data_IF_078032461219
#
_entry.id   IF_078032461219
#
_cell.length_a   1.000
_cell.length_b   1.000
_cell.length_c   1.000
_cell.angle_alpha   90.00
_cell.angle_beta   90.00
_cell.angle_gamma   90.00
#
_symmetry.space_group_name_H-M   'P 1'
#
loop_
_entity.id
_entity.type
_entity.pdbx_description
1 polymer ?
#
# COMPACT_ATOMS: atom_id res chain seq x y z
N UNK A 1 -12.26 -17.77 16.73
CA UNK A 1 -11.14 -17.01 16.67
C UNK A 1 -12.39 -15.30 16.25
N UNK A 2 -12.79 -14.60 17.01
CA UNK A 2 -13.01 -13.30 17.05
C UNK A 2 -12.38 -12.81 16.13
N UNK A 3 -12.44 -12.21 14.81
CA UNK A 3 -11.65 -11.83 14.39
C UNK A 3 -12.17 -9.96 14.68
N UNK A 4 -11.53 -9.16 15.20
CA UNK A 4 -11.52 -8.16 16.07
C UNK A 4 -11.34 -7.47 14.91
N UNK A 5 -12.34 -6.50 13.71
CA UNK A 5 -12.07 -5.72 12.82
C UNK A 5 -12.60 -4.29 12.92
N UNK A 6 -12.25 -3.67 12.76
CA UNK A 6 -12.36 -2.33 12.99
C UNK A 6 -12.54 -1.51 10.99
N UNK A 7 -12.91 -0.42 11.15
CA UNK A 7 -12.91 0.20 10.10
C UNK A 7 -11.79 0.86 9.78
N UNK A 8 -11.31 0.80 9.11
CA UNK A 8 -9.60 1.47 8.71
C UNK A 8 -10.17 2.93 8.79
N UNK A 9 -10.99 3.73 8.55
CA UNK A 9 -11.16 5.57 8.88
C UNK A 9 -11.47 5.79 10.37
N UNK A 10 -12.21 4.67 11.08
CA UNK A 10 -11.91 5.03 12.25
C UNK A 10 -10.84 4.74 13.13
N UNK A 11 -10.03 3.40 12.60
CA UNK A 11 -8.65 2.95 13.34
C UNK A 11 -7.75 4.04 12.55
N UNK A 12 -7.80 4.81 11.76
CA UNK A 12 -6.70 6.24 11.40
C UNK A 12 -7.47 6.98 12.31
N UNK A 13 -8.22 7.36 12.85
CA UNK A 13 -9.00 8.36 13.88
C UNK A 13 -8.17 8.21 15.63
N UNK A 14 -8.60 6.91 15.39
CA UNK A 14 -8.76 6.15 17.27
C UNK A 14 -6.98 6.08 17.23
N UNK A 15 -6.31 5.68 16.34
CA UNK A 15 -4.74 5.40 16.38
C UNK A 15 -4.12 6.47 16.10
N UNK A 16 -4.39 7.70 15.51
CA UNK A 16 -3.05 8.74 14.82
C UNK A 16 -2.81 8.39 13.89
N UNK A 17 -3.48 7.51 12.79
CA UNK A 17 -2.93 7.05 11.70
C UNK A 17 -3.39 7.76 10.79
N UNK A 18 -2.96 7.47 9.29
CA UNK A 18 -3.02 8.15 7.86
C UNK A 18 -3.72 6.95 6.95
N UNK A 19 -4.83 7.17 6.36
CA UNK A 19 -5.54 6.58 5.78
C UNK A 19 -5.49 7.20 4.26
N UNK A 20 -4.37 6.45 3.54
CA UNK A 20 -4.65 7.23 1.89
C UNK A 20 -4.01 6.66 0.77
N UNK A 21 -4.10 7.40 -0.23
CA UNK A 21 -3.96 6.69 -1.19
C UNK A 21 -2.38 6.87 -1.78
N UNK A 22 -1.45 5.85 -2.33
CA UNK A 22 0.01 5.93 -2.51
C UNK A 22 0.17 5.65 -4.21
N UNK A 23 1.15 5.56 -4.83
CA UNK A 23 1.74 4.63 -5.70
C UNK A 23 2.60 3.94 -5.25
N UNK A 24 2.21 3.06 -5.68
CA UNK A 24 2.95 1.33 -6.21
C UNK A 24 4.23 1.70 -6.99
N UNK A 25 5.36 1.48 -6.71
CA UNK A 25 6.45 1.46 -7.43
C UNK A 25 7.35 -0.17 -7.57
N UNK A 26 7.90 -0.39 -8.87
CA UNK A 26 8.53 -1.65 -8.79
C UNK A 26 9.70 -1.02 -9.71
N UNK A 27 11.20 -1.78 -9.23
CA UNK A 27 12.69 -2.17 -10.25
C UNK A 27 12.27 -2.91 -11.60
N UNK A 28 12.52 -2.33 -12.59
CA UNK A 28 12.55 -3.60 -13.25
C UNK A 28 14.14 -3.28 -14.13
N UNK A 29 14.87 -4.29 -14.22
CA UNK A 29 16.11 -5.05 -14.73
C UNK A 29 15.50 -5.26 -16.02
N UNK A 30 16.46 -4.52 -17.28
CA UNK A 30 16.11 -4.73 -18.79
C UNK A 30 18.11 -5.01 -18.91
N UNK A 31 17.52 -5.99 -20.05
CA UNK A 31 19.07 -6.28 -20.58
C UNK A 31 18.80 -6.69 -22.36
N UNK A 32 19.52 -6.02 -22.64
CA UNK A 32 19.49 -5.80 -24.32
C UNK A 32 21.19 -6.34 -24.34
N UNK A 33 20.65 -7.76 -24.98
CA UNK A 33 21.97 -8.53 -25.53
C UNK A 33 22.55 -8.26 -26.99
N UNK A 34 21.77 -7.60 -27.65
CA UNK A 34 22.46 -6.77 -29.15
C UNK A 34 23.54 -6.01 -28.62
N UNK A 35 23.28 -5.43 -28.27
CA UNK A 35 23.85 -4.03 -27.79
C UNK A 35 24.94 -4.58 -26.40
N UNK A 36 24.66 -5.52 -25.74
CA UNK A 36 25.36 -5.55 -24.42
C UNK A 36 25.40 -4.54 -23.51
N UNK A 37 23.74 -4.19 -23.34
CA UNK A 37 23.15 -3.16 -22.16
C UNK A 37 22.53 -3.49 -21.50
N UNK A 38 23.01 -3.77 -20.06
CA UNK A 38 22.06 -3.68 -18.81
C UNK A 38 21.53 -1.82 -18.70
N UNK A 39 20.45 -2.10 -17.81
CA UNK A 39 19.46 -1.08 -17.38
C UNK A 39 18.49 -1.19 -16.21
N UNK A 40 18.31 -0.76 -15.21
CA UNK A 40 17.37 -0.71 -14.32
C UNK A 40 17.00 0.85 -14.37
N UNK A 41 15.41 0.56 -13.96
CA UNK A 41 14.52 1.37 -14.13
C UNK A 41 13.23 1.35 -13.09
N UNK A 42 13.13 2.39 -12.30
CA UNK A 42 11.64 2.38 -11.71
C UNK A 42 10.65 2.40 -12.45
N UNK A 43 9.31 1.80 -12.05
CA UNK A 43 8.05 2.38 -12.87
C UNK A 43 6.96 2.39 -11.99
N UNK A 44 6.04 3.11 -12.16
CA UNK A 44 4.77 2.76 -11.40
C UNK A 44 3.74 1.80 -11.41
N UNK A 45 2.95 1.44 -10.92
CA UNK A 45 2.05 0.19 -10.92
C UNK A 45 0.85 0.24 -10.76
N UNK A 46 0.32 0.80 -9.64
CA UNK A 46 -0.76 0.82 -9.57
C UNK A 46 -0.70 1.75 -8.30
N UNK A 47 -2.33 2.39 -8.05
CA UNK A 47 -2.57 2.57 -6.98
C UNK A 47 -2.86 1.80 -5.14
N UNK A 48 -2.30 2.46 -4.07
CA UNK A 48 -2.93 1.15 -3.34
C UNK A 48 -3.66 2.32 -1.99
N UNK A 49 -4.84 2.24 -1.54
CA UNK A 49 -5.02 2.53 -0.52
C UNK A 49 -4.32 1.65 1.11
N UNK A 50 -3.65 2.44 1.65
CA UNK A 50 -2.42 2.18 2.70
C UNK A 50 -3.16 2.89 3.94
N UNK A 51 -3.13 2.08 5.26
CA UNK A 51 -3.28 2.72 6.88
C UNK A 51 -1.44 2.94 6.68
N UNK A 52 -1.68 3.88 7.18
CA UNK A 52 0.27 4.36 7.79
C UNK A 52 0.38 5.27 9.20
N UNK A 53 1.79 4.89 9.34
CA UNK A 53 1.61 6.51 10.34
C UNK A 53 2.67 7.14 9.74
N UNK A 54 3.03 7.42 8.38
CA UNK A 54 4.13 8.52 7.67
C UNK A 54 2.70 9.14 6.73
N UNK A 55 2.62 10.45 7.33
CA UNK A 55 1.64 11.24 6.80
C UNK A 55 1.80 11.50 5.14
N UNK A 56 3.24 11.55 4.82
CA UNK A 56 4.12 12.20 3.46
C UNK A 56 4.73 11.08 2.68
N UNK A 57 4.04 9.74 3.10
CA UNK A 57 4.37 8.80 1.78
C UNK A 57 3.61 8.97 1.16
N UNK A 58 4.14 9.12 -0.14
CA UNK A 58 3.88 9.41 -1.49
C UNK A 58 3.69 8.08 -2.38
N UNK A 59 4.69 6.91 -2.23
CA UNK A 59 5.42 5.45 -2.90
C UNK A 59 5.91 4.63 -1.85
N UNK A 60 5.33 3.91 -2.36
CA UNK A 60 6.02 2.25 -2.27
C UNK A 60 6.69 1.21 -2.74
N UNK A 61 7.20 0.63 -2.58
CA UNK A 61 7.77 -0.51 -3.44
C UNK A 61 7.33 -1.81 -3.07
N UNK A 62 6.97 -2.25 -4.21
CA UNK A 62 6.33 -3.75 -4.46
C UNK A 62 7.20 -4.47 -5.00
N UNK A 63 7.46 -5.85 -4.03
CA UNK A 63 8.01 -7.15 -5.06
C UNK A 63 7.10 -7.52 -6.07
N UNK A 64 6.34 -7.75 -6.24
CA UNK A 64 5.41 -8.30 -7.03
C UNK A 64 3.49 -6.93 -7.38
N UNK A 65 3.62 -6.24 -8.02
CA UNK A 65 2.24 -5.52 -8.33
C UNK A 65 1.26 -6.19 -8.79
N UNK A 66 1.58 -7.85 -9.41
CA UNK A 66 0.37 -8.53 -10.10
C UNK A 66 -0.55 -9.38 -9.02
N UNK A 67 -0.01 -9.23 -7.48
CA UNK A 67 -0.77 -10.12 -6.26
C UNK A 67 -1.74 -9.31 -5.51
N UNK A 68 -2.82 -9.70 -5.63
CA UNK A 68 -3.44 -9.37 -4.67
C UNK A 68 -3.09 -8.34 -3.36
N UNK A 69 -3.75 -7.34 -3.31
CA UNK A 69 -3.28 -6.62 -1.48
C UNK A 69 -3.43 -7.33 -0.62
N UNK A 70 -2.66 -7.72 0.17
CA UNK A 70 -2.61 -8.49 1.59
C UNK A 70 -3.09 -7.81 2.52
N UNK A 71 -4.28 -7.74 2.78
CA UNK A 71 -4.10 -6.84 4.47
C UNK A 71 -4.10 -7.02 5.84
N UNK A 72 -3.47 -8.74 5.87
CA UNK A 72 -3.39 -9.19 7.04
C UNK A 72 -1.47 -9.39 7.34
N UNK A 73 -0.85 -7.97 6.91
CA UNK A 73 0.27 -7.90 7.13
C UNK A 73 0.69 -6.66 7.53
N UNK A 74 1.91 -6.35 8.04
CA UNK A 74 2.12 -4.93 7.40
C UNK A 74 3.60 -4.69 7.08
N UNK A 75 3.86 -4.17 6.31
CA UNK A 75 5.00 -4.02 4.95
C UNK A 75 5.39 -2.74 5.17
N UNK A 76 6.55 -2.54 5.39
CA UNK A 76 7.35 -1.01 5.70
C UNK A 76 6.94 -0.08 6.12
N UNK A 77 6.22 -0.48 7.73
CA UNK A 77 5.01 0.32 8.42
C UNK A 77 3.54 0.48 7.71
N UNK A 78 3.16 0.10 6.55
CA UNK A 78 1.88 0.66 5.79
C UNK A 78 1.10 -1.10 6.18
N UNK A 79 -0.32 -0.87 6.02
CA UNK A 79 -1.32 -1.72 5.75
C UNK A 79 -1.94 -1.52 4.35
N UNK A 80 -1.40 -2.92 3.80
CA UNK A 80 -2.08 -2.25 2.23
C UNK A 80 -3.73 -2.93 2.68
N UNK A 81 -4.59 -1.99 1.70
CA UNK A 81 -6.13 -2.15 2.69
C UNK A 81 -6.81 -3.01 0.63
N UNK A 82 -6.62 -1.93 -0.29
CA UNK A 82 -7.27 -2.09 -1.35
C UNK A 82 -6.10 -1.93 -2.28
N UNK A 83 -5.94 -2.22 -3.91
CA UNK A 83 -5.55 -1.70 -5.14
C UNK A 83 -6.67 -0.91 -5.67
N UNK A 84 -5.72 -0.32 -6.65
CA UNK A 84 -6.82 0.88 -7.89
C UNK A 84 -5.67 0.68 -9.19
N UNK A 85 -6.36 0.60 -10.53
CA UNK A 85 -5.75 1.70 -11.63
C UNK A 85 -4.84 2.84 -11.23
N UNK A 86 -3.74 3.03 -12.19
CA UNK A 86 -3.24 4.19 -12.13
C UNK A 86 -4.04 5.19 -13.27
N UNK A 87 -4.82 4.38 -14.27
CA UNK A 87 -5.83 5.26 -14.84
C UNK A 87 -7.00 6.28 -13.98
N UNK A 88 -7.04 5.68 -12.44
CA UNK A 88 -8.18 5.89 -11.82
C UNK A 88 -8.58 7.15 -10.99
N UNK A 89 -7.82 8.49 -10.92
CA UNK A 89 -7.72 9.62 -10.26
C UNK A 89 -7.79 8.97 -8.82
N UNK A 90 -6.89 9.70 -7.50
CA UNK A 90 -6.81 9.40 -6.55
C UNK A 90 -8.15 9.60 -5.97
N UNK A 91 -8.85 11.23 -6.22
CA UNK A 91 -9.49 11.57 -5.21
C UNK A 91 -11.05 10.62 -5.49
N UNK A 92 -11.24 9.74 -6.14
CA UNK A 92 -12.65 8.95 -6.91
C UNK A 92 -12.47 7.56 -5.98
N UNK A 93 -11.36 7.10 -5.66
CA UNK A 93 -11.22 5.83 -4.53
C UNK A 93 -11.62 6.12 -3.14
N UNK A 94 -12.86 5.05 -3.46
CA UNK A 94 -13.68 4.78 -2.24
C UNK A 94 -12.88 3.86 -1.05
N UNK A 95 -12.76 4.54 0.21
CA UNK A 95 -12.31 3.65 1.15
C UNK A 95 -13.23 3.42 2.55
N UNK A 96 -14.01 4.03 2.55
CA UNK A 96 -15.28 4.19 3.91
C UNK A 96 -15.48 3.27 4.11
N UNK A 97 -15.43 2.13 3.42
CA UNK A 97 -15.78 0.17 3.48
C UNK A 97 -14.46 -0.22 3.89
N UNK A 98 -13.55 -0.44 4.48
CA UNK A 98 -11.96 -0.70 4.38
C UNK A 98 -11.90 -1.57 5.78
N UNK A 99 -11.79 -2.47 6.03
CA UNK A 99 -11.62 -3.18 7.78
C UNK A 99 -10.46 -3.83 7.48
N UNK A 100 -9.76 -3.65 8.64
CA UNK A 100 -8.87 -3.90 9.50
C UNK A 100 -9.11 -4.93 10.16
N UNK A 101 -7.83 -5.60 10.47
CA UNK A 101 -7.48 -6.60 11.54
C UNK A 101 -7.18 -5.17 13.03
N UNK A 102 -7.84 -5.39 14.14
CA UNK A 102 -7.42 -4.48 15.15
C UNK A 102 -6.17 -4.73 15.74
N UNK A 103 -5.53 -5.83 15.81
CA UNK A 103 -4.62 -6.27 16.04
C UNK A 103 -3.28 -5.38 15.60
N UNK A 104 -3.32 -6.08 14.01
CA UNK A 104 -2.38 -5.35 13.23
C UNK A 104 -2.72 -3.70 13.48
N UNK A 105 -3.27 -2.93 13.38
CA UNK A 105 -2.93 -1.65 13.77
C UNK A 105 -2.74 -1.22 15.48
N UNK A 106 -2.55 -1.98 15.86
CA UNK A 106 -2.17 -1.71 17.53
C UNK A 106 -0.53 -1.94 17.19
N UNK A 107 -0.39 -2.99 16.89
CA UNK A 107 1.36 -3.46 16.35
C UNK A 107 1.52 -2.18 15.74
N UNK A 108 1.11 -1.59 14.68
CA UNK A 108 1.65 -0.51 13.57
C UNK A 108 1.64 0.91 14.38
N UNK A 109 0.81 1.34 15.40
CA UNK A 109 0.86 1.75 16.35
C UNK A 109 1.70 2.29 17.44
N UNK A 110 1.97 1.34 18.05
CA UNK A 110 3.09 1.01 18.50
C UNK A 110 4.34 0.75 18.28
N UNK A 111 5.06 0.74 17.20
CA UNK A 111 6.25 1.14 16.21
C UNK A 111 6.29 1.88 15.98
#
# INVERSE_FOLDING_TARGET
>A
MDKNYINALDAAKEYNLYLKVVTSVKSFDTYNSFFNIFDQYDDACRRLVVLTKYEELEEVYEEDPTKEVDSSKIIDGCIYLKSASLLTRPDKIEFNDLLVDKNLVLELSDK
#
